data_IF_036142352793
#
_entry.id   IF_036142352793
#
_cell.length_a   1.000
_cell.length_b   1.000
_cell.length_c   1.000
_cell.angle_alpha   90.00
_cell.angle_beta   90.00
_cell.angle_gamma   90.00
#
_symmetry.space_group_name_H-M   'P 1'
#
loop_
_entity.id
_entity.type
_entity.pdbx_description
1 polymer ?
#
# COMPACT_ATOMS: atom_id res chain seq x y z
N UNK A 1 -4.17 0.57 72.28
CA UNK A 1 -4.34 0.73 70.77
C UNK A 1 -2.82 0.33 69.99
N UNK A 2 -2.66 -0.74 69.45
CA UNK A 2 -2.01 -1.78 68.51
C UNK A 2 -1.58 -0.68 67.16
N UNK A 3 -0.73 -0.64 67.23
CA UNK A 3 -0.35 -0.31 65.53
C UNK A 3 0.50 -1.23 65.03
N UNK A 4 -0.44 -1.48 63.58
CA UNK A 4 0.30 -2.57 63.12
C UNK A 4 -0.52 -1.80 61.26
N UNK A 5 0.19 -1.42 60.10
CA UNK A 5 1.57 -2.58 59.53
C UNK A 5 0.78 -2.53 58.06
N UNK A 6 1.54 -2.34 57.41
CA UNK A 6 1.58 -2.58 55.54
C UNK A 6 0.47 -2.60 54.72
N UNK A 7 0.99 -1.59 53.79
CA UNK A 7 1.08 -1.69 52.39
C UNK A 7 0.96 -3.19 51.77
N UNK A 8 0.13 -3.53 50.70
CA UNK A 8 -0.09 -4.21 49.95
C UNK A 8 -1.25 -3.84 48.45
N UNK A 9 -0.12 -2.87 47.82
CA UNK A 9 -0.80 -3.20 46.37
C UNK A 9 0.55 -3.40 45.36
N UNK A 10 0.36 -4.19 45.50
CA UNK A 10 1.20 -5.18 44.48
C UNK A 10 0.37 -5.92 43.53
N UNK A 11 -0.05 -6.13 42.17
CA UNK A 11 -0.80 -7.10 41.48
C UNK A 11 0.00 -8.03 41.24
N UNK A 12 -0.09 -9.12 41.35
CA UNK A 12 0.77 -10.65 41.09
C UNK A 12 0.64 -10.46 39.83
N UNK A 13 1.85 -10.86 38.98
CA UNK A 13 2.26 -10.41 37.94
C UNK A 13 1.30 -11.89 37.19
N UNK A 14 1.21 -11.34 36.44
CA UNK A 14 1.40 -12.76 34.99
C UNK A 14 2.20 -12.93 34.30
N UNK A 15 2.04 -14.07 33.51
CA UNK A 15 3.45 -14.59 33.27
C UNK A 15 3.77 -13.85 31.97
N UNK A 16 4.38 -12.90 31.32
CA UNK A 16 4.32 -12.52 29.77
C UNK A 16 4.78 -13.66 28.96
N UNK A 17 4.23 -14.25 28.14
CA UNK A 17 4.37 -15.60 27.37
C UNK A 17 5.04 -14.22 26.15
N UNK A 18 6.40 -14.65 25.48
CA UNK A 18 7.13 -14.28 24.40
C UNK A 18 6.40 -15.18 23.38
N UNK A 19 5.18 -14.88 23.16
CA UNK A 19 4.85 -15.54 21.64
C UNK A 19 4.10 -14.38 21.02
N UNK A 20 5.11 -14.02 19.65
CA UNK A 20 4.40 -13.56 19.03
C UNK A 20 4.11 -14.92 18.03
N UNK A 21 3.26 -15.37 18.15
CA UNK A 21 2.82 -16.52 17.03
C UNK A 21 1.60 -15.76 16.40
N UNK A 22 1.49 -14.76 15.07
CA UNK A 22 0.50 -14.85 14.03
C UNK A 22 -0.03 -15.72 13.89
N UNK A 23 -1.35 -16.39 14.27
CA UNK A 23 -2.17 -17.08 13.90
C UNK A 23 -2.86 -16.84 12.37
N UNK A 24 -1.86 -17.43 11.51
CA UNK A 24 -2.28 -17.08 9.78
C UNK A 24 -3.46 -17.36 9.41
N UNK A 25 -4.79 -18.11 10.38
CA UNK A 25 -5.91 -18.41 9.30
C UNK A 25 -7.27 -17.76 10.40
N UNK A 26 -6.91 -16.67 11.06
CA UNK A 26 -7.88 -15.28 11.09
C UNK A 26 -7.64 -14.14 10.42
N UNK A 27 -6.79 -13.70 9.82
CA UNK A 27 -6.63 -12.94 9.20
C UNK A 27 -6.84 -12.78 7.86
N UNK A 28 -8.14 -13.10 7.38
CA UNK A 28 -8.34 -13.04 6.08
C UNK A 28 -9.55 -12.12 5.69
N UNK A 29 -10.04 -11.86 6.60
CA UNK A 29 -11.18 -10.81 6.22
C UNK A 29 -11.39 -9.60 6.93
N UNK A 30 -10.51 -8.55 7.59
CA UNK A 30 -11.06 -7.76 8.64
C UNK A 30 -9.45 -6.20 8.56
N UNK A 31 -8.63 -5.96 7.33
CA UNK A 31 -7.80 -4.99 7.55
C UNK A 31 -8.27 -4.45 5.80
N UNK A 32 -8.39 -4.81 5.32
CA UNK A 32 -8.40 -4.30 3.60
C UNK A 32 -9.78 -3.99 2.87
N UNK A 33 -10.83 -4.35 3.45
CA UNK A 33 -12.35 -4.27 2.72
C UNK A 33 -12.66 -3.33 2.76
N UNK A 34 -12.55 -2.21 4.51
CA UNK A 34 -13.57 -1.49 4.72
C UNK A 34 -13.01 -0.09 4.53
N UNK A 35 -11.99 0.82 4.07
CA UNK A 35 -11.67 1.91 3.91
C UNK A 35 -11.35 3.14 1.98
N UNK A 36 -11.84 2.14 1.30
CA UNK A 36 -11.50 2.95 0.18
C UNK A 36 -12.66 2.34 -1.09
N UNK A 37 -13.25 3.61 -1.65
CA UNK A 37 -14.37 3.85 -2.42
C UNK A 37 -13.42 3.20 -4.01
N UNK A 38 -14.04 1.47 -4.22
CA UNK A 38 -13.58 0.67 -5.99
C UNK A 38 -12.47 -0.37 -5.25
N UNK A 39 -13.10 -1.32 -4.68
CA UNK A 39 -12.01 -2.44 -3.98
C UNK A 39 -11.37 -3.48 -5.20
N UNK A 40 -12.35 -3.35 -6.28
CA UNK A 40 -12.09 -4.47 -7.23
C UNK A 40 -11.58 -4.05 -8.33
N UNK A 41 -11.59 -2.57 -8.66
CA UNK A 41 -10.64 -2.06 -9.79
C UNK A 41 -9.45 -1.68 -8.92
N UNK A 42 -9.28 -1.35 -7.92
CA UNK A 42 -8.08 -1.13 -7.07
C UNK A 42 -7.05 -2.34 -7.46
N UNK A 43 -8.04 -3.69 -6.59
CA UNK A 43 -7.21 -4.96 -6.66
C UNK A 43 -6.67 -5.27 -8.48
N UNK A 44 -7.20 -4.82 -9.07
CA UNK A 44 -6.82 -5.70 -10.70
C UNK A 44 -6.06 -4.47 -10.98
N UNK A 45 -6.09 -3.38 -10.76
CA UNK A 45 -5.01 -2.12 -11.13
C UNK A 45 -3.49 -2.73 -10.32
N UNK A 46 -3.89 -3.04 -8.58
CA UNK A 46 -2.40 -3.44 -8.44
C UNK A 46 -1.96 -4.74 -8.36
N UNK A 47 -2.73 -5.92 -9.35
CA UNK A 47 -2.17 -7.16 -9.93
C UNK A 47 -1.42 -6.80 -10.61
N UNK A 48 -1.92 -6.29 -11.71
CA UNK A 48 -0.99 -5.49 -13.06
C UNK A 48 -0.14 -4.70 -12.38
N UNK A 49 0.07 -3.97 -11.69
CA UNK A 49 1.41 -2.91 -11.50
C UNK A 49 2.25 -3.65 -10.50
N UNK A 50 1.87 -4.33 -9.67
CA UNK A 50 2.79 -5.46 -8.81
C UNK A 50 3.65 -6.05 -9.94
N UNK A 51 3.28 -6.92 -10.84
CA UNK A 51 3.81 -7.62 -11.43
C UNK A 51 4.76 -6.63 -12.28
N UNK A 52 4.39 -5.62 -12.91
CA UNK A 52 4.92 -4.28 -13.75
C UNK A 52 6.26 -4.20 -13.10
N UNK A 53 6.12 -3.84 -11.75
CA UNK A 53 6.99 -3.08 -10.95
C UNK A 53 8.07 -4.09 -11.00
N UNK A 54 7.70 -5.43 -10.30
CA UNK A 54 8.97 -5.97 -10.09
C UNK A 54 9.79 -6.48 -11.33
N UNK A 55 8.77 -6.96 -12.11
CA UNK A 55 9.74 -7.64 -13.94
C UNK A 55 10.29 -6.80 -14.36
N UNK A 56 9.70 -5.67 -14.63
CA UNK A 56 10.41 -4.34 -16.07
C UNK A 56 10.87 -2.96 -15.03
N UNK A 57 10.41 -2.60 -13.36
CA UNK A 57 10.82 -1.16 -12.93
C UNK A 57 12.34 -1.59 -12.89
N UNK A 58 11.92 -2.72 -11.76
CA UNK A 58 13.13 -2.81 -10.46
C UNK A 58 14.30 -3.39 -11.65
N UNK A 59 13.98 -3.66 -12.46
CA UNK A 59 14.86 -4.34 -13.46
C UNK A 59 15.88 -3.77 -14.82
N UNK A 60 14.60 -2.33 -14.36
CA UNK A 60 15.67 -1.43 -15.10
C UNK A 60 14.87 -1.59 -16.98
N UNK A 61 13.97 -2.38 -16.97
CA UNK A 61 13.86 -3.01 -18.10
C UNK A 61 12.23 -2.07 -18.78
N UNK A 62 11.89 -1.29 -17.59
CA UNK A 62 10.70 -0.54 -18.03
C UNK A 62 10.74 0.31 -19.10
N UNK A 63 10.48 0.44 -20.17
CA UNK A 63 10.36 1.20 -21.38
C UNK A 63 9.26 2.39 -21.57
N UNK A 64 8.30 1.70 -21.13
CA UNK A 64 6.75 2.16 -20.99
C UNK A 64 5.73 1.84 -19.91
N UNK A 65 4.78 2.94 -19.65
CA UNK A 65 4.09 2.59 -18.53
C UNK A 65 3.12 1.57 -19.01
N UNK A 66 2.83 0.72 -18.08
CA UNK A 66 1.97 -0.60 -18.06
C UNK A 66 0.60 -0.26 -17.10
N UNK A 67 -0.45 -1.24 -17.58
CA UNK A 67 -1.48 -1.10 -16.73
C UNK A 67 -2.20 0.17 -16.46
N UNK A 68 -2.46 0.68 -17.51
CA UNK A 68 -2.59 2.27 -18.24
C UNK A 68 -4.17 2.16 -18.06
N UNK A 69 -4.75 1.40 -18.43
CA UNK A 69 -6.34 1.16 -18.92
C UNK A 69 -6.92 0.49 -17.07
N UNK A 70 -6.39 -0.08 -16.69
CA UNK A 70 -6.74 -0.75 -15.35
C UNK A 70 -6.92 0.52 -14.29
N UNK A 71 -5.87 1.36 -14.45
CA UNK A 71 -5.47 2.40 -13.21
C UNK A 71 -6.27 3.61 -14.00
N UNK A 72 -6.32 3.60 -14.98
CA UNK A 72 -7.84 4.72 -15.63
C UNK A 72 -9.02 4.21 -15.25
N UNK A 73 -9.30 2.84 -14.81
CA UNK A 73 -10.50 2.82 -14.69
C UNK A 73 -10.87 2.71 -13.73
N UNK A 74 -9.66 2.66 -12.65
CA UNK A 74 -9.93 2.63 -10.84
C UNK A 74 -9.60 4.09 -10.45
N UNK A 75 -9.06 5.35 -10.96
CA UNK A 75 -8.75 6.66 -11.37
C UNK A 75 -10.34 6.77 -11.16
N UNK A 76 -11.04 6.93 -12.06
CA UNK A 76 -12.35 7.46 -12.85
C UNK A 76 -13.26 6.99 -11.19
N UNK A 77 -13.44 5.59 -11.07
CA UNK A 77 -13.63 5.15 -9.48
C UNK A 77 -13.86 6.28 -8.05
N UNK A 78 -12.18 6.41 -8.13
CA UNK A 78 -11.79 7.50 -6.93
C UNK A 78 -12.00 8.62 -7.07
N UNK A 79 -12.10 9.26 -8.36
CA UNK A 79 -12.38 10.77 -8.62
C UNK A 79 -13.80 10.80 -8.47
N UNK A 80 -14.62 10.02 -9.06
CA UNK A 80 -15.87 9.82 -8.44
C UNK A 80 -16.53 10.12 -6.94
N UNK A 81 -15.75 9.42 -6.35
CA UNK A 81 -15.77 8.60 -5.09
C UNK A 81 -15.52 9.90 -3.79
N UNK A 82 -14.69 10.96 -4.41
CA UNK A 82 -14.24 11.93 -3.57
C UNK A 82 -14.37 13.62 -4.19
N UNK A 83 -15.67 13.15 -4.80
CA UNK A 83 -16.39 14.18 -5.69
C UNK A 83 -16.92 15.46 -4.57
N UNK A 84 -17.81 14.80 -3.83
CA UNK A 84 -18.32 14.91 -2.50
C UNK A 84 -17.68 15.62 -1.56
N UNK A 85 -16.52 15.12 -1.57
CA UNK A 85 -15.07 16.17 -0.57
C UNK A 85 -14.46 16.98 -0.62
N UNK A 86 -14.61 17.44 -2.04
CA UNK A 86 -14.04 18.28 -2.65
C UNK A 86 -12.46 17.94 -3.03
N UNK A 87 -12.33 16.87 -3.19
CA UNK A 87 -10.59 16.22 -3.22
C UNK A 87 -10.51 15.83 -4.81
N UNK A 88 -11.44 15.84 -5.97
CA UNK A 88 -11.37 15.34 -7.28
C UNK A 88 -10.52 15.94 -7.76
N UNK A 89 -10.40 17.37 -7.46
CA UNK A 89 -9.53 18.17 -8.17
C UNK A 89 -7.98 18.21 -8.42
N UNK A 90 -7.61 17.19 -6.87
CA UNK A 90 -6.26 16.69 -6.65
C UNK A 90 -5.85 15.74 -7.36
N UNK A 91 -7.01 14.92 -7.76
CA UNK A 91 -6.89 13.05 -8.39
C UNK A 91 -6.09 13.95 -10.26
N UNK A 92 -6.95 14.79 -10.81
CA UNK A 92 -6.83 15.47 -12.16
C UNK A 92 -5.98 16.27 -12.65
N UNK A 93 -5.36 17.08 -11.79
CA UNK A 93 -3.83 17.47 -11.49
C UNK A 93 -2.74 16.80 -12.32
N UNK A 94 -2.26 16.80 -12.95
CA UNK A 94 -0.61 16.55 -13.97
C UNK A 94 0.13 16.91 -12.57
N UNK A 95 0.33 16.31 -11.62
CA UNK A 95 1.41 17.00 -10.79
C UNK A 95 2.86 16.18 -11.00
N UNK A 96 2.94 15.38 -12.08
CA UNK A 96 4.14 14.92 -13.02
C UNK A 96 4.23 15.56 -14.35
N UNK A 97 4.91 16.56 -14.73
CA UNK A 97 5.08 16.73 -15.88
C UNK A 97 5.83 15.38 -16.70
N UNK A 98 5.64 14.68 -17.45
CA UNK A 98 6.25 13.72 -18.46
C UNK A 98 7.90 14.32 -18.33
N UNK A 99 8.73 14.39 -17.96
CA UNK A 99 10.17 14.52 -17.91
C UNK A 99 10.66 13.08 -18.05
N UNK A 100 11.18 12.75 -19.25
CA UNK A 100 11.82 11.52 -19.00
C UNK A 100 13.00 11.30 -18.24
N UNK A 101 13.81 9.86 -17.39
CA UNK A 101 14.85 10.49 -17.02
C UNK A 101 15.91 10.38 -18.00
N UNK A 102 16.51 11.56 -17.59
CA UNK A 102 17.78 12.12 -18.75
C UNK A 102 19.08 10.96 -18.45
N UNK A 103 18.97 9.57 -17.59
CA UNK A 103 19.84 8.55 -16.94
C UNK A 103 19.73 7.89 -17.81
N UNK A 104 18.46 7.55 -18.65
CA UNK A 104 18.39 6.08 -19.36
C UNK A 104 19.16 6.59 -20.67
N UNK A 105 20.75 6.15 -20.21
CA UNK A 105 21.30 6.07 -21.54
C UNK A 105 21.06 4.84 -22.24
N UNK A 106 21.12 4.95 -23.79
CA UNK A 106 21.15 3.50 -24.24
C UNK A 106 22.06 2.91 -23.91
N UNK A 107 21.91 1.60 -24.08
CA UNK A 107 23.04 0.99 -23.50
C UNK A 107 23.45 0.61 -24.82
N UNK A 108 24.80 0.45 -24.61
CA UNK A 108 25.63 -0.01 -26.49
C UNK A 108 25.52 -1.33 -26.85
N UNK A 109 24.45 -2.16 -27.07
CA UNK A 109 24.25 -2.92 -28.44
C UNK A 109 25.52 -4.07 -27.97
N UNK A 110 25.05 -5.23 -27.27
CA UNK A 110 25.88 -6.50 -28.05
C UNK A 110 25.46 -6.48 -29.72
N UNK A 111 26.77 -6.35 -30.30
CA UNK A 111 26.56 -7.10 -31.54
C UNK A 111 28.32 -6.92 -32.15
N UNK A 112 28.63 -8.39 -32.17
CA UNK A 112 29.99 -9.42 -32.68
C UNK A 112 30.72 -8.41 -33.50
#
# INVERSE_FOLDING_TARGET
MANDGADERRRPGSPVKDDFEVDVEEAAVDDAAQCSACPKLKAEYQRCFDAWFQEQFLTGRAVKLACVEEFKAYKQCVVEATKDKGLAHILEMDLFPAQGDPRRDPSPSTKS
#
